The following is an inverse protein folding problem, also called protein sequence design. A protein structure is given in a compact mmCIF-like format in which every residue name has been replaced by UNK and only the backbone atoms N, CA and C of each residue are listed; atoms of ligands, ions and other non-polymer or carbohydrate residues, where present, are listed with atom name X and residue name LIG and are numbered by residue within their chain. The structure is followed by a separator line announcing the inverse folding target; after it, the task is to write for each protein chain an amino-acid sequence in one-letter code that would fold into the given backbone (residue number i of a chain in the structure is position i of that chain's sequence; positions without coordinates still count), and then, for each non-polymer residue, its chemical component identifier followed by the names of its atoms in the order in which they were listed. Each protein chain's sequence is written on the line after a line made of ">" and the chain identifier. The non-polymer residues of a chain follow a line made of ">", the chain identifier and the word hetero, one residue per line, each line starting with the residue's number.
data_IF_433272755464
#
_entry.id   IF_433272755464
#
_cell.length_a   1.000
_cell.length_b   1.000
_cell.length_c   1.000
_cell.angle_alpha   90.00
_cell.angle_beta   90.00
_cell.angle_gamma   90.00
#
_symmetry.space_group_name_H-M   'P 1'
#
loop_
_entity.id
_entity.type
_entity.pdbx_description
1 polymer ?
#
# COMPACT_ATOMS: atom_id res chain seq x y z
N UNK A 1 -7.89 25.86 2.12
CA UNK A 1 -7.03 25.35 1.04
C UNK A 1 -5.43 25.54 1.40
N UNK A 2 -5.35 26.63 2.61
CA UNK A 2 -3.51 27.03 2.83
C UNK A 2 -2.84 26.09 3.28
N UNK A 3 -3.75 24.73 4.24
CA UNK A 3 -3.37 23.78 4.26
C UNK A 3 -2.49 22.76 3.16
N UNK A 4 -3.82 22.19 1.83
CA UNK A 4 -3.21 21.57 0.69
C UNK A 4 -2.26 22.19 0.35
N UNK A 5 -1.95 23.63 0.06
CA UNK A 5 -0.79 24.07 -0.28
C UNK A 5 0.87 23.65 0.79
N UNK A 6 0.43 23.75 1.85
CA UNK A 6 0.90 23.29 2.98
C UNK A 6 1.77 22.13 2.84
N UNK A 7 0.93 21.24 2.32
CA UNK A 7 1.39 19.78 1.83
C UNK A 7 3.03 19.70 0.88
N UNK A 8 2.44 20.75 -0.08
CA UNK A 8 3.46 20.64 -1.19
C UNK A 8 4.42 21.77 -1.17
N UNK A 9 4.35 22.65 -0.07
CA UNK A 9 5.64 23.46 -0.16
C UNK A 9 6.41 23.50 0.25
N UNK A 10 7.35 22.32 0.75
CA UNK A 10 8.73 21.98 1.19
C UNK A 10 9.16 21.27 -0.03
N UNK A 11 8.48 20.96 -0.86
CA UNK A 11 9.13 19.86 -2.26
C UNK A 11 9.53 20.85 -3.15
N UNK A 12 10.77 20.42 -3.15
CA UNK A 12 12.03 21.25 -3.99
C UNK A 12 11.59 21.03 -5.50
N UNK A 13 11.35 22.39 -5.90
CA UNK A 13 10.70 22.65 -7.74
C UNK A 13 12.53 22.28 -8.07
N UNK A 14 12.13 20.66 -8.90
CA UNK A 14 13.11 20.03 -9.95
C UNK A 14 13.58 21.23 -11.08
N UNK A 15 12.76 21.95 -11.16
CA UNK A 15 12.78 22.97 -12.59
C UNK A 15 14.13 24.11 -12.34
N UNK A 16 14.24 24.46 -13.83
CA UNK A 16 15.12 25.83 -13.58
C UNK A 16 14.46 26.93 -13.22
N UNK A 17 14.86 28.33 -12.96
CA UNK A 17 14.56 29.30 -12.25
C UNK A 17 13.23 30.19 -13.83
N UNK A 18 13.41 29.58 -14.92
CA UNK A 18 12.54 30.03 -15.65
C UNK A 18 11.20 29.53 -15.23
N UNK A 19 10.67 28.37 -14.44
CA UNK A 19 9.53 27.90 -14.59
C UNK A 19 8.54 28.90 -14.92
N UNK A 20 7.66 28.45 -15.05
CA UNK A 20 6.22 29.51 -15.68
C UNK A 20 5.05 29.31 -14.05
N UNK A 21 5.22 28.10 -13.96
CA UNK A 21 3.75 27.68 -13.47
C UNK A 21 4.29 27.43 -12.15
N UNK A 22 4.03 27.77 -10.93
CA UNK A 22 4.19 27.53 -9.14
C UNK A 22 3.73 25.76 -9.14
N UNK A 23 5.33 25.44 -8.77
CA UNK A 23 5.01 23.39 -8.17
C UNK A 23 3.83 23.41 -7.74
N UNK A 24 3.41 23.69 -6.38
CA UNK A 24 2.30 23.38 -5.86
C UNK A 24 1.06 23.44 -6.39
N UNK A 25 0.63 24.75 -7.57
CA UNK A 25 -0.51 24.98 -8.02
C UNK A 25 -0.38 23.56 -9.12
N UNK A 26 0.33 23.26 -9.93
CA UNK A 26 0.45 22.39 -10.69
C UNK A 26 0.46 20.99 -10.01
N UNK A 27 0.87 20.51 -8.98
CA UNK A 27 0.65 19.25 -7.69
C UNK A 27 -0.96 19.12 -7.43
N UNK A 28 -1.49 20.44 -7.06
CA UNK A 28 -2.77 19.84 -7.07
C UNK A 28 -3.55 20.43 -8.23
N UNK A 29 -3.49 20.55 -9.00
CA UNK A 29 -3.99 20.52 -10.08
C UNK A 29 -4.30 18.70 -10.94
N UNK A 30 -3.13 18.43 -10.66
CA UNK A 30 -2.44 17.21 -10.64
C UNK A 30 -3.19 16.10 -9.33
N UNK A 31 -3.41 16.44 -8.32
CA UNK A 31 -4.30 15.83 -7.68
C UNK A 31 -5.69 15.24 -8.19
N UNK A 32 -6.01 17.19 -8.22
CA UNK A 32 -7.30 17.09 -8.36
C UNK A 32 -7.74 16.20 -9.39
N UNK A 33 -7.18 16.21 -10.60
CA UNK A 33 -7.54 15.89 -12.27
C UNK A 33 -7.45 14.21 -11.55
N UNK A 34 -6.63 13.63 -11.07
CA UNK A 34 -6.67 12.23 -10.49
C UNK A 34 -7.71 11.49 -9.47
N UNK A 35 -8.49 12.41 -9.02
CA UNK A 35 -9.13 12.61 -8.14
C UNK A 35 -10.63 12.59 -9.13
N UNK A 36 -10.95 12.68 -10.42
CA UNK A 36 -11.87 12.93 -11.05
C UNK A 36 -11.30 11.76 -12.38
N UNK A 37 -10.40 11.18 -11.95
CA UNK A 37 -9.99 10.10 -13.23
C UNK A 37 -9.12 10.56 -14.34
N UNK A 38 -8.23 11.49 -14.05
CA UNK A 38 -7.29 11.35 -15.12
C UNK A 38 -6.37 10.15 -14.86
N UNK A 39 -5.96 9.71 -15.88
CA UNK A 39 -5.42 8.34 -15.82
C UNK A 39 -3.41 9.23 -16.47
N UNK A 40 -3.33 9.84 -17.20
CA UNK A 40 -1.87 10.70 -17.41
C UNK A 40 -2.09 12.02 -17.86
N UNK A 41 -0.82 12.67 -18.10
CA UNK A 41 -0.52 13.85 -18.22
C UNK A 41 -1.69 15.24 -19.29
N UNK A 42 -1.72 14.24 -20.31
CA UNK A 42 -2.85 15.10 -21.27
C UNK A 42 -3.97 15.05 -20.45
N UNK A 43 -4.67 13.88 -19.83
CA UNK A 43 -5.50 14.32 -19.37
C UNK A 43 -5.78 15.23 -17.78
N UNK A 44 -4.12 15.51 -17.20
CA UNK A 44 -4.18 16.70 -15.94
C UNK A 44 -4.78 17.72 -16.71
N UNK A 45 -3.80 17.57 -17.96
CA UNK A 45 -4.21 19.23 -18.75
C UNK A 45 -5.39 19.61 -18.93
N UNK A 46 -6.43 18.42 -19.84
CA UNK A 46 -7.45 18.67 -19.86
C UNK A 46 -8.13 19.14 -18.80
N UNK A 47 -7.73 18.34 -18.11
CA UNK A 47 -8.94 18.71 -16.42
C UNK A 47 -8.85 19.84 -15.79
N UNK A 48 -7.33 20.59 -15.99
CA UNK A 48 -6.92 21.49 -15.94
C UNK A 48 -7.81 22.98 -16.70
N UNK A 49 -7.60 22.87 -17.46
CA UNK A 49 -8.34 23.28 -18.78
C UNK A 49 -10.43 23.47 -18.49
N UNK A 50 -10.88 22.51 -18.32
CA UNK A 50 -12.15 22.40 -18.37
C UNK A 50 -12.94 22.14 -16.75
N UNK A 51 -11.57 22.95 -15.61
CA UNK A 51 -11.96 23.23 -13.99
C UNK A 51 -11.75 24.22 -13.79
N UNK A 52 -10.57 25.27 -15.05
CA UNK A 52 -10.30 26.48 -14.76
C UNK A 52 -10.76 27.50 -13.71
N UNK A 53 -12.30 27.86 -14.00
CA UNK A 53 -13.00 28.51 -12.74
C UNK A 53 -12.91 28.33 -11.84
N UNK A 54 -12.92 26.39 -11.53
CA UNK A 54 -12.75 26.47 -10.33
C UNK A 54 -11.71 26.64 -9.86
N UNK A 55 -10.60 25.94 -10.55
CA UNK A 55 -9.32 26.40 -10.10
C UNK A 55 -9.14 27.01 -9.52
N UNK A 56 -9.49 28.33 -10.31
CA UNK A 56 -8.94 29.91 -9.85
C UNK A 56 -9.28 30.42 -8.74
N UNK A 57 -10.95 29.91 -8.11
CA UNK A 57 -11.36 29.97 -6.59
C UNK A 57 -10.27 30.00 -5.47
N UNK A 58 -8.80 29.16 -5.94
CA UNK A 58 -8.35 28.43 -4.83
C UNK A 58 -6.87 28.28 -5.43
N UNK A 59 -6.71 28.44 -6.41
CA UNK A 59 -4.92 28.78 -6.82
C UNK A 59 -4.86 29.69 -7.70
N UNK A 60 -3.67 30.69 -8.11
CA UNK A 60 -3.38 31.72 -8.64
C UNK A 60 -3.82 31.89 -10.06
N UNK A 61 -3.15 30.47 -10.33
CA UNK A 61 -2.70 30.52 -12.09
C UNK A 61 -2.14 31.27 -12.70
N UNK A 62 -1.14 32.23 -12.05
CA UNK A 62 -0.35 33.44 -13.16
C UNK A 62 -0.42 33.27 -14.32
N UNK A 63 0.04 32.29 -14.68
CA UNK A 63 -0.17 31.97 -16.27
C UNK A 63 -0.61 30.97 -16.87
N UNK A 64 -1.94 30.64 -16.29
CA UNK A 64 -2.74 30.01 -16.89
C UNK A 64 -2.61 28.13 -16.23
N UNK A 65 -3.42 27.46 -17.38
CA UNK A 65 -3.30 25.97 -17.20
C UNK A 65 -2.04 25.52 -17.98
N UNK A 66 -1.19 24.64 -16.70
CA UNK A 66 0.19 23.86 -17.30
C UNK A 66 -0.15 23.24 -18.41
N UNK A 67 0.44 22.62 -19.09
CA UNK A 67 0.34 21.92 -20.62
C UNK A 67 0.90 20.40 -20.05
N UNK A 68 0.70 19.58 -20.73
CA UNK A 68 0.63 18.06 -20.16
C UNK A 68 2.29 17.77 -20.46
N UNK A 69 3.00 18.63 -20.92
CA UNK A 69 4.22 18.53 -21.28
C UNK A 69 5.28 18.94 -19.43
N UNK A 70 4.51 20.05 -18.99
CA UNK A 70 4.74 20.57 -17.81
C UNK A 70 4.74 19.66 -17.15
N UNK A 71 3.74 19.01 -16.87
CA UNK A 71 2.89 17.96 -15.87
C UNK A 71 3.72 16.69 -15.78
N UNK A 72 4.35 16.25 -17.15
CA UNK A 72 4.90 14.85 -17.56
C UNK A 72 6.92 15.54 -16.99
N UNK A 73 7.11 16.77 -17.37
CA UNK A 73 8.05 17.13 -16.86
C UNK A 73 8.56 17.11 -15.48
N UNK A 74 7.24 17.56 -14.63
CA UNK A 74 7.32 17.84 -13.26
C UNK A 74 7.99 16.52 -12.69
N UNK A 75 6.86 15.69 -12.60
CA UNK A 75 6.91 14.56 -12.13
C UNK A 75 8.04 13.05 -12.93
N UNK A 76 8.71 13.56 -13.73
CA UNK A 76 10.15 13.00 -14.15
C UNK A 76 10.89 13.61 -13.61
N UNK A 77 11.20 14.85 -13.09
CA UNK A 77 12.36 15.44 -12.72
C UNK A 77 12.40 15.62 -10.59
N UNK A 78 10.87 15.11 -10.35
CA UNK A 78 10.78 15.23 -9.16
C UNK A 78 10.69 14.39 -8.18
N UNK A 79 12.50 14.40 -7.31
CA UNK A 79 12.82 13.15 -6.75
C UNK A 79 12.38 12.65 -5.51
N UNK A 80 11.54 11.14 -5.88
CA UNK A 80 10.81 10.82 -5.11
C UNK A 80 11.01 10.85 -3.24
N UNK A 81 12.42 11.28 -3.10
CA UNK A 81 12.43 10.74 -1.48
C UNK A 81 12.13 12.08 -0.80
N UNK A 82 12.31 13.06 -2.04
CA UNK A 82 11.69 14.52 -1.42
C UNK A 82 10.22 14.54 -1.46
N UNK A 83 9.56 13.79 -2.36
CA UNK A 83 8.22 13.95 -2.27
C UNK A 83 7.37 12.94 -2.04
N UNK A 84 8.06 11.93 -1.14
CA UNK A 84 7.46 10.86 -0.13
C UNK A 84 7.39 11.24 1.59
N UNK A 85 7.91 12.49 1.91
CA UNK A 85 7.22 13.20 2.98
C UNK A 85 6.32 13.63 2.39
N UNK A 86 5.94 14.14 1.44
CA UNK A 86 4.39 14.82 1.42
C UNK A 86 3.26 13.57 1.75
N UNK A 87 3.38 12.92 1.33
CA UNK A 87 2.83 11.42 1.62
C UNK A 87 2.69 10.56 3.06
N UNK A 88 3.72 11.14 3.77
CA UNK A 88 3.52 11.06 5.29
C UNK A 88 2.93 12.38 5.69
N UNK A 89 3.32 13.27 5.79
CA UNK A 89 2.19 14.23 6.16
C UNK A 89 1.14 14.56 5.89
N UNK A 90 0.95 14.25 4.55
CA UNK A 90 -0.77 13.86 4.24
C UNK A 90 -1.38 12.63 5.02
N UNK A 91 -0.74 11.62 5.28
CA UNK A 91 -0.74 10.60 6.27
C UNK A 91 -1.33 10.85 7.60
N UNK A 92 -0.32 11.89 8.48
CA UNK A 92 -0.66 12.24 9.20
C UNK A 92 -2.09 12.46 9.92
N UNK A 93 -3.09 13.36 8.67
CA UNK A 93 -3.87 14.51 8.99
C UNK A 93 -4.82 13.19 9.23
N UNK A 94 -4.89 11.99 8.46
CA UNK A 94 -5.99 11.00 8.57
C UNK A 94 -5.56 10.15 9.90
N UNK A 95 -4.19 9.48 10.67
CA UNK A 95 -3.84 8.80 11.10
C UNK A 95 -3.76 9.45 12.62
N UNK A 96 -4.55 9.36 13.39
CA UNK A 96 -3.53 10.29 14.83
C UNK A 96 -3.14 8.89 15.41
N UNK A 97 -3.65 7.62 15.49
CA UNK A 97 -2.80 6.48 15.95
C UNK A 97 -2.89 5.35 14.99
N UNK A 98 -1.80 5.13 14.43
CA UNK A 98 -1.59 3.89 13.67
C UNK A 98 -1.96 2.60 14.71
N UNK A 99 -2.86 1.68 14.67
CA UNK A 99 -3.15 0.48 15.16
C UNK A 99 -3.56 -0.75 13.85
N UNK A 100 -2.97 -1.98 14.87
CA UNK A 100 -3.91 -2.96 13.98
C UNK A 100 -3.15 -3.83 13.44
N UNK A 101 -3.52 -4.53 12.05
CA UNK A 101 -2.71 -5.12 10.97
C UNK A 101 -2.43 -4.06 9.75
N UNK A 102 -0.66 -3.81 9.81
CA UNK A 102 0.05 -3.01 8.98
C UNK A 102 0.42 -4.46 8.02
N UNK A 103 0.31 -4.32 6.97
CA UNK A 103 0.63 -5.50 5.56
C UNK A 103 1.71 -4.60 4.86
N UNK A 104 2.73 -5.49 4.74
CA UNK A 104 3.64 -4.96 3.48
C UNK A 104 3.76 -5.87 2.64
N UNK A 105 3.95 -5.53 1.41
CA UNK A 105 3.92 -6.48 0.12
C UNK A 105 4.42 -5.72 -0.97
N UNK A 106 5.36 -6.22 -1.95
CA UNK A 106 5.52 -5.93 -3.74
C UNK A 106 4.97 -5.61 -4.11
N UNK A 107 4.77 -4.85 -4.96
CA UNK A 107 4.03 -4.56 -6.35
C UNK A 107 5.15 -4.23 -7.49
N UNK A 108 5.12 -5.19 -8.52
CA UNK A 108 5.65 -4.47 -10.34
C UNK A 108 4.48 -3.79 -10.53
N UNK A 109 4.81 -2.23 -11.38
CA UNK A 109 4.02 -1.45 -11.87
C UNK A 109 4.61 -1.86 -13.60
N UNK A 110 3.31 -2.98 -13.80
CA UNK A 110 3.29 -3.53 -15.27
C UNK A 110 4.10 -2.50 -16.32
N UNK A 111 3.17 -1.88 -16.36
CA UNK A 111 3.39 -0.63 -17.86
C UNK A 111 4.70 0.15 -17.59
N UNK A 112 5.47 0.43 -16.30
CA UNK A 112 6.69 0.89 -15.92
C UNK A 112 7.85 0.13 -16.51
N UNK A 113 8.31 0.16 -17.82
CA UNK A 113 9.70 -0.35 -18.18
C UNK A 113 10.55 0.28 -18.95
N UNK A 114 11.46 0.39 -19.15
CA UNK A 114 12.35 0.90 -20.39
C UNK A 114 12.20 0.34 -21.77
N UNK A 115 12.17 1.12 -22.51
CA UNK A 115 11.81 0.65 -24.08
C UNK A 115 12.84 -0.65 -24.37
N UNK A 116 12.22 -1.52 -24.32
CA UNK A 116 13.18 -3.07 -24.47
C UNK A 116 13.16 -4.03 -23.66
N UNK A 117 12.74 -3.58 -21.87
CA UNK A 117 12.97 -4.18 -21.14
C UNK A 117 11.45 -4.40 -20.54
N UNK A 118 10.49 -4.46 -21.16
CA UNK A 118 9.46 -5.32 -21.21
C UNK A 118 9.40 -6.22 -19.53
N UNK A 119 9.98 -7.11 -19.96
CA UNK A 119 9.94 -8.34 -18.53
C UNK A 119 10.95 -7.57 -16.94
N UNK A 120 11.11 -6.50 -17.32
CA UNK A 120 11.30 -6.03 -16.03
C UNK A 120 10.93 -4.59 -15.77
N UNK A 121 9.60 -4.77 -15.49
CA UNK A 121 9.14 -3.85 -14.67
C UNK A 121 9.46 -3.03 -13.31
N UNK A 122 9.20 -1.93 -13.11
CA UNK A 122 9.58 -0.96 -11.60
C UNK A 122 8.99 -2.13 -10.65
N UNK A 123 9.15 -2.16 -9.97
CA UNK A 123 9.08 -2.60 -8.59
C UNK A 123 9.00 -1.66 -7.38
N UNK A 124 7.21 -1.74 -6.82
CA UNK A 124 7.17 -0.50 -5.23
C UNK A 124 7.07 -2.05 -3.97
N UNK A 125 7.74 -1.35 -2.97
CA UNK A 125 7.27 -1.95 -1.85
C UNK A 125 5.73 -1.37 -1.29
N UNK A 126 4.64 -1.55 -0.85
CA UNK A 126 4.21 -0.56 -0.41
C UNK A 126 3.67 -1.17 1.15
N UNK A 127 3.00 0.34 2.27
CA UNK A 127 2.51 -0.65 3.56
C UNK A 127 1.36 -0.12 3.31
N UNK A 128 0.85 -0.82 3.96
CA UNK A 128 -0.87 -0.97 4.04
C UNK A 128 -1.46 -0.88 5.23
N UNK A 129 -2.21 0.43 5.72
CA UNK A 129 -2.89 -0.53 7.63
C UNK A 129 -4.35 -0.48 7.27
N UNK A 130 -3.90 -2.02 7.23
CA UNK A 130 -5.87 -2.55 6.99
C UNK A 130 -6.69 -2.16 7.92
N UNK A 131 -6.86 -1.97 8.99
CA UNK A 131 -8.09 -0.98 9.98
C UNK A 131 -8.39 0.43 9.28
N UNK A 132 -7.57 0.63 8.84
CA UNK A 132 -7.78 2.36 8.53
C UNK A 132 -7.77 2.69 7.01
N UNK A 133 -7.61 1.53 6.35
CA UNK A 133 -7.98 1.06 4.70
C UNK A 133 -6.94 2.23 4.32
N UNK A 134 -5.98 2.74 4.37
CA UNK A 134 -5.11 3.94 3.66
C UNK A 134 -3.55 3.16 3.51
N UNK A 135 -3.13 3.32 2.50
CA UNK A 135 -1.56 3.51 2.20
C UNK A 135 -0.57 4.18 3.19
N UNK A 136 0.60 3.56 3.67
CA UNK A 136 0.94 4.64 4.91
C UNK A 136 2.31 4.70 4.43
N UNK A 137 2.64 3.54 3.61
CA UNK A 137 4.09 4.25 3.26
C UNK A 137 4.40 3.46 1.46
N UNK A 138 5.47 4.11 0.38
CA UNK A 138 6.29 3.31 -0.52
C UNK A 138 8.05 3.70 -0.58
N UNK A 139 8.47 2.16 -1.06
CA UNK A 139 9.67 2.19 -1.39
C UNK A 139 9.67 1.76 -3.03
N UNK A 140 10.69 2.72 -3.56
CA UNK A 140 11.34 1.58 -4.89
C UNK A 140 12.14 0.74 -4.19
N UNK A 141 11.99 -0.54 -5.46
CA UNK A 141 13.02 -1.71 -5.06
C UNK A 141 13.99 -1.18 -6.06
N UNK A 142 14.86 -0.91 -5.69
CA UNK A 142 15.62 -0.78 -7.09
C UNK A 142 16.48 -2.06 -7.13
N UNK A 143 16.70 -2.48 -8.39
CA UNK A 143 17.29 -3.73 -9.00
C UNK A 143 16.47 -5.13 -8.15
N UNK A 144 15.54 -4.88 -7.86
CA UNK A 144 14.43 -5.94 -7.53
C UNK A 144 14.75 -6.19 -5.92
N UNK A 145 15.56 -5.48 -5.57
CA UNK A 145 15.55 -5.70 -3.81
C UNK A 145 14.33 -5.03 -3.16
N UNK A 146 13.70 -6.07 -3.26
CA UNK A 146 12.53 -5.77 -2.62
C UNK A 146 12.36 -5.59 -0.96
N UNK A 147 13.54 -6.60 -0.50
CA UNK A 147 13.83 -6.65 1.07
C UNK A 147 14.36 -5.12 2.03
N UNK A 148 15.54 -4.59 0.96
CA UNK A 148 15.90 -3.56 1.51
C UNK A 148 14.79 -2.15 1.49
N UNK A 149 13.79 -2.35 -0.07
CA UNK A 149 13.35 -1.02 0.41
C UNK A 149 12.24 -1.30 1.19
N UNK A 150 11.40 -2.43 1.54
CA UNK A 150 10.38 -2.85 2.84
C UNK A 150 11.14 -2.32 4.64
N UNK A 151 12.40 -2.48 4.20
CA UNK A 151 13.33 -2.32 5.91
C UNK A 151 13.36 -0.19 5.78
N UNK A 152 13.74 -0.31 4.18
CA UNK A 152 13.35 1.84 4.49
C UNK A 152 11.93 1.94 5.05
N UNK A 153 10.78 0.97 4.06
CA UNK A 153 9.62 1.56 4.43
C UNK A 153 8.66 1.49 6.02
N UNK A 154 9.63 0.73 6.06
CA UNK A 154 8.93 0.31 7.96
C UNK A 154 10.11 1.37 8.59
N UNK A 155 11.40 1.91 8.35
CA UNK A 155 12.21 2.69 9.12
C UNK A 155 11.25 4.02 9.36
N UNK A 156 10.73 4.18 8.62
CA UNK A 156 10.27 5.61 8.71
C UNK A 156 8.74 5.97 9.19
N UNK A 157 8.44 4.45 10.05
CA UNK A 157 6.71 4.23 10.40
C UNK A 157 6.79 4.59 12.30
N UNK A 158 6.74 4.88 13.20
CA UNK A 158 6.30 4.36 14.52
C UNK A 158 5.02 2.99 14.34
N UNK A 159 5.48 1.65 15.10
CA UNK A 159 4.90 1.17 14.74
C UNK A 159 4.22 0.72 16.31
N UNK A 160 4.25 1.02 17.05
CA UNK A 160 3.38 1.11 18.30
C UNK A 160 1.81 0.60 18.17
N UNK A 161 1.89 -0.57 18.81
CA UNK A 161 0.13 -1.28 18.48
C UNK A 161 0.16 -1.89 17.61
N UNK A 162 1.28 -1.68 16.42
CA UNK A 162 0.95 -2.30 15.59
C UNK A 162 1.44 -3.80 15.18
N UNK A 163 0.29 -4.78 14.49
CA UNK A 163 1.08 -5.77 13.77
C UNK A 163 1.54 -6.10 12.59
N UNK A 164 2.62 -5.80 12.08
CA UNK A 164 3.03 -6.22 10.94
C UNK A 164 3.05 -7.44 10.13
N UNK A 165 2.71 -7.83 8.71
CA UNK A 165 2.60 -8.42 8.26
C UNK A 165 3.09 -8.66 6.86
N UNK A 166 4.05 -9.55 6.33
CA UNK A 166 4.46 -9.65 4.85
C UNK A 166 4.89 -10.99 4.39
N UNK A 167 4.77 -11.21 3.68
CA UNK A 167 4.96 -12.63 2.41
C UNK A 167 6.50 -13.54 3.55
N UNK A 168 6.52 -14.44 2.70
CA UNK A 168 8.35 -15.37 2.90
C UNK A 168 8.92 -14.22 2.40
N UNK A 169 9.54 -13.71 1.81
CA UNK A 169 10.11 -12.91 1.09
C UNK A 169 11.00 -12.01 2.14
N UNK A 170 10.56 -11.55 2.95
CA UNK A 170 10.13 -10.67 4.10
C UNK A 170 10.71 -11.26 5.28
N UNK A 171 10.77 -12.61 5.64
CA UNK A 171 10.69 -13.72 6.88
C UNK A 171 12.27 -13.87 7.09
N UNK A 172 12.98 -12.79 7.38
CA UNK A 172 14.35 -12.92 8.00
C UNK A 172 14.38 -11.77 9.26
N UNK A 173 15.98 -12.25 9.81
CA UNK A 173 16.27 -11.46 11.19
C UNK A 173 15.90 -10.06 11.37
N UNK A 174 16.48 -9.75 10.44
CA UNK A 174 16.92 -7.71 10.16
C UNK A 174 15.46 -7.06 9.98
N UNK A 175 14.85 -8.21 9.31
CA UNK A 175 13.47 -7.45 8.55
C UNK A 175 12.39 -7.42 10.51
N UNK A 176 12.57 -8.87 11.16
CA UNK A 176 11.97 -8.90 12.60
C UNK A 176 12.53 -7.52 13.25
N UNK A 177 13.98 -7.59 13.36
CA UNK A 177 14.58 -6.62 14.34
C UNK A 177 13.73 -5.28 14.49
N UNK A 178 13.69 -5.13 12.58
CA UNK A 178 13.71 -3.52 12.71
C UNK A 178 12.17 -3.38 12.83
N UNK A 179 10.98 -4.11 12.53
CA UNK A 179 9.34 -4.34 13.26
C UNK A 179 9.70 -3.99 14.96
N UNK A 180 10.46 -4.49 15.56
CA UNK A 180 10.57 -4.91 17.15
C UNK A 180 10.70 -3.72 17.81
N UNK A 181 12.02 -3.07 16.89
CA UNK A 181 12.77 -1.90 17.46
C UNK A 181 11.78 -0.46 17.05
N UNK A 182 10.84 -0.54 16.09
CA UNK A 182 9.76 0.23 15.94
C UNK A 182 8.75 0.17 16.64
N UNK A 183 8.52 -0.52 17.96
CA UNK A 183 7.79 -0.91 18.76
C UNK A 183 6.20 -1.87 18.08
N UNK A 184 6.25 -2.59 16.98
CA UNK A 184 5.84 -3.23 16.02
C UNK A 184 5.87 -4.89 17.12
N UNK A 185 4.87 -5.30 16.42
CA UNK A 185 4.74 -7.00 16.43
C UNK A 185 4.67 -7.38 15.17
N UNK A 186 5.31 -8.59 15.02
CA UNK A 186 5.29 -9.35 13.55
C UNK A 186 4.35 -10.61 13.30
N UNK A 187 3.80 -11.19 12.52
CA UNK A 187 3.24 -12.10 11.95
C UNK A 187 3.54 -12.74 10.88
N UNK A 188 4.79 -12.94 10.51
CA UNK A 188 5.69 -13.63 8.89
C UNK A 188 5.47 -14.46 8.38
N UNK A 189 4.98 -14.53 7.70
CA UNK A 189 4.86 -16.04 6.56
C UNK A 189 6.16 -16.77 7.10
N UNK A 190 6.35 -17.78 6.84
CA UNK A 190 7.61 -18.77 7.01
C UNK A 190 7.47 -19.85 6.22
N UNK A 191 8.73 -20.00 5.12
CA UNK A 191 8.43 -20.89 3.86
C UNK A 191 10.07 -21.55 3.85
N UNK A 192 10.37 -22.40 2.96
CA UNK A 192 11.70 -22.94 2.81
C UNK A 192 12.60 -22.18 2.84
N UNK A 193 12.64 -21.07 2.78
CA UNK A 193 13.86 -19.31 2.63
C UNK A 193 14.02 -19.42 4.08
N UNK A 194 13.57 -19.92 5.03
CA UNK A 194 14.25 -20.28 6.65
C UNK A 194 14.32 -21.84 6.70
N UNK A 195 14.58 -22.58 6.14
CA UNK A 195 14.53 -24.10 5.78
C UNK A 195 14.48 -24.84 7.36
N UNK A 196 15.88 -24.42 7.87
CA UNK A 196 15.92 -25.22 9.29
C UNK A 196 14.70 -24.85 9.93
N UNK A 197 14.44 -23.68 10.18
CA UNK A 197 13.08 -22.79 11.51
C UNK A 197 12.02 -23.31 10.51
N UNK A 198 11.64 -23.27 9.17
CA UNK A 198 10.56 -24.23 8.65
C UNK A 198 10.62 -25.37 9.09
N UNK A 199 11.55 -26.53 9.04
CA UNK A 199 11.45 -27.46 9.51
C UNK A 199 11.13 -27.89 11.39
N UNK A 200 11.89 -27.10 11.35
CA UNK A 200 11.01 -26.93 13.44
C UNK A 200 9.90 -26.76 13.55
N UNK A 201 9.34 -25.85 12.90
CA UNK A 201 8.12 -25.32 12.70
C UNK A 201 6.94 -26.38 12.48
N UNK A 202 7.55 -27.20 11.49
CA UNK A 202 6.56 -28.45 11.14
C UNK A 202 6.79 -29.45 11.91
N UNK A 203 7.72 -29.95 12.59
CA UNK A 203 7.77 -30.96 13.36
C UNK A 203 6.82 -30.58 14.38
N UNK A 204 6.57 -29.54 15.10
CA UNK A 204 5.86 -28.31 16.21
C UNK A 204 4.65 -28.66 15.75
N UNK A 205 4.04 -28.67 14.41
CA UNK A 205 3.08 -27.99 14.08
C UNK A 205 2.29 -29.62 12.88
N UNK A 206 2.71 -29.55 12.40
CA UNK A 206 1.84 -31.02 11.28
C UNK A 206 1.23 -32.06 12.88
N UNK A 207 1.98 -32.58 13.61
CA UNK A 207 1.43 -33.31 14.68
C UNK A 207 -0.26 -33.24 15.13
N UNK A 208 -0.17 -31.25 14.87
CA UNK A 208 -1.39 -30.96 15.20
C UNK A 208 -2.46 -30.84 14.25
N UNK A 209 -2.37 -31.27 12.66
CA UNK A 209 -3.14 -30.66 11.55
C UNK A 209 -4.46 -30.94 12.07
N UNK A 210 -4.81 -32.47 12.56
CA UNK A 210 -6.13 -32.90 12.57
C UNK A 210 -6.97 -32.38 14.23
N UNK A 211 -6.42 -31.59 14.77
CA UNK A 211 -6.77 -30.77 15.77
C UNK A 211 -6.79 -29.38 16.07
N UNK A 212 -7.36 -29.02 15.11
CA UNK A 212 -7.47 -27.17 15.01
C UNK A 212 -7.90 -26.97 16.21
N UNK A 213 -7.28 -25.81 16.50
CA UNK A 213 -7.48 -24.93 18.07
C UNK A 213 -8.59 -24.30 17.55
N UNK A 214 -8.90 -23.36 16.28
CA UNK A 214 -9.94 -22.94 15.87
C UNK A 214 -10.13 -23.28 14.57
N UNK A 215 -11.81 -23.39 14.29
CA UNK A 215 -12.38 -23.20 12.55
C UNK A 215 -13.09 -21.90 12.83
N UNK A 216 -12.88 -21.18 11.51
CA UNK A 216 -14.15 -20.54 10.85
C UNK A 216 -15.19 -21.10 10.56
N UNK A 217 -16.21 -20.59 10.72
CA UNK A 217 -17.05 -21.21 9.73
C UNK A 217 -17.16 -21.13 8.03
N UNK A 218 -17.31 -22.15 7.11
CA UNK A 218 -17.88 -21.73 5.76
C UNK A 218 -18.06 -20.02 5.37
N UNK A 219 -17.32 -19.23 4.74
CA UNK A 219 -17.50 -18.30 4.14
C UNK A 219 -17.43 -17.97 2.99
N UNK A 220 -18.61 -18.07 1.94
CA UNK A 220 -19.07 -18.08 0.35
C UNK A 220 -19.20 -16.72 0.12
N UNK A 221 -18.62 -16.46 -0.91
CA UNK A 221 -18.68 -15.62 -1.83
C UNK A 221 -18.49 -15.65 -3.15
N UNK A 222 -19.74 -15.21 -4.15
CA UNK A 222 -19.36 -15.64 -5.57
C UNK A 222 -18.62 -17.10 -5.92
N UNK A 223 -19.61 -17.92 -5.85
CA UNK A 223 -19.84 -19.04 -5.76
C UNK A 223 -18.92 -20.19 -5.09
N UNK A 224 -17.90 -19.76 -4.22
CA UNK A 224 -16.33 -19.84 -3.48
C UNK A 224 -16.99 -20.25 -2.20
N UNK A 225 -16.74 -21.30 -1.25
CA UNK A 225 -16.90 -21.13 0.18
C UNK A 225 -15.18 -21.44 0.77
N UNK A 226 -14.69 -20.84 1.84
CA UNK A 226 -13.77 -21.04 1.94
C UNK A 226 -14.21 -21.05 3.67
N UNK A 227 -13.11 -22.15 4.16
CA UNK A 227 -13.21 -22.81 5.53
C UNK A 227 -11.57 -22.48 6.05
N UNK A 228 -11.63 -22.11 7.05
CA UNK A 228 -10.01 -21.79 7.74
C UNK A 228 -9.88 -22.10 9.27
N UNK A 229 -8.95 -22.86 9.77
CA UNK A 229 -8.51 -23.48 10.98
C UNK A 229 -6.90 -23.11 10.85
N UNK A 230 -6.70 -22.53 12.19
CA UNK A 230 -5.70 -22.38 12.76
C UNK A 230 -5.07 -23.60 14.08
N UNK A 231 -4.21 -23.56 14.19
CA UNK A 231 -3.22 -23.76 15.33
C UNK A 231 -1.95 -22.99 15.67
N UNK A 232 -1.84 -22.75 17.19
CA UNK A 232 -0.86 -21.94 17.77
C UNK A 232 0.05 -22.67 18.56
N UNK A 233 0.75 -22.70 18.70
CA UNK A 233 1.58 -23.04 19.75
C UNK A 233 2.95 -22.30 20.25
N UNK A 234 3.43 -22.20 21.48
CA UNK A 234 4.31 -21.61 22.03
C UNK A 234 5.61 -21.91 21.22
N UNK A 235 6.80 -21.02 21.25
CA UNK A 235 7.95 -21.83 20.15
C UNK A 235 9.14 -21.34 20.92
N UNK A 236 9.23 -21.89 22.57
CA UNK A 236 9.86 -21.27 23.26
C UNK A 236 11.29 -22.26 23.37
N UNK A 237 12.36 -21.33 22.70
CA UNK A 237 13.37 -21.70 22.66
C UNK A 237 14.13 -21.62 20.99
N UNK A 238 13.43 -21.41 20.03
CA UNK A 238 13.39 -21.26 18.35
C UNK A 238 13.99 -20.13 18.17
N UNK A 239 13.69 -18.76 18.82
CA UNK A 239 14.29 -17.49 18.76
C UNK A 239 15.94 -17.57 18.88
N UNK A 240 16.50 -18.35 20.03
CA UNK A 240 18.10 -18.80 20.01
C UNK A 240 18.41 -19.39 20.02
N UNK A 241 17.11 -21.03 19.29
CA UNK A 241 18.15 -21.94 18.33
C UNK A 241 18.88 -21.31 16.95
N UNK A 242 17.86 -20.36 16.31
CA UNK A 242 17.70 -19.80 15.07
C UNK A 242 18.17 -18.53 15.12
N UNK A 243 18.95 -18.59 16.06
CA UNK A 243 18.95 -16.51 16.31
C UNK A 243 18.12 -15.62 15.14
N UNK A 244 16.83 -15.66 15.70
CA UNK A 244 15.91 -14.93 14.83
C UNK A 244 15.02 -13.99 16.00
N UNK A 245 15.16 -12.44 16.12
CA UNK A 245 14.73 -12.00 17.04
C UNK A 245 12.88 -12.32 17.23
N UNK A 246 12.48 -12.62 18.76
CA UNK A 246 11.87 -12.38 19.35
C UNK A 246 10.48 -12.81 18.87
N UNK A 247 10.59 -14.39 18.54
CA UNK A 247 10.11 -15.97 17.97
C UNK A 247 9.48 -15.47 19.55
N UNK A 248 7.73 -15.86 19.74
CA UNK A 248 7.36 -15.99 20.70
C UNK A 248 6.15 -17.76 20.33
N UNK A 249 5.60 -17.21 19.20
CA UNK A 249 4.89 -18.37 18.69
C UNK A 249 5.22 -18.71 17.45
N UNK A 250 4.58 -19.90 16.96
CA UNK A 250 3.97 -20.54 15.47
C UNK A 250 2.85 -20.89 15.39
N UNK A 251 2.37 -20.55 13.95
CA UNK A 251 1.35 -20.97 13.75
C UNK A 251 0.97 -21.34 12.78
N UNK A 252 -0.02 -22.84 12.37
CA UNK A 252 -0.43 -23.41 11.11
C UNK A 252 -1.70 -22.88 10.60
N UNK A 253 -1.96 -21.75 9.85
CA UNK A 253 -3.29 -22.01 8.75
C UNK A 253 -3.43 -22.63 7.72
N UNK A 254 -4.70 -23.48 8.01
CA UNK A 254 -5.36 -24.42 6.79
C UNK A 254 -5.82 -23.52 5.92
N UNK A 255 -6.23 -23.26 4.71
CA UNK A 255 -7.59 -22.90 3.98
C UNK A 255 -8.36 -24.07 3.39
N UNK A 256 -8.97 -24.21 3.53
CA UNK A 256 -9.91 -25.58 2.50
C UNK A 256 -11.07 -24.33 1.77
N UNK A 257 -10.51 -24.39 0.60
CA UNK A 257 -11.61 -23.60 -0.92
C UNK A 257 -11.99 -24.97 -1.15
N UNK A 258 -14.00 -24.66 -1.54
CA UNK A 258 -14.76 -25.13 -2.02
C UNK A 258 -15.22 -24.39 -3.35
N UNK A 259 -15.08 -25.01 -4.38
CA UNK A 259 -15.88 -24.16 -6.03
C UNK A 259 -16.73 -24.71 -6.41
N UNK A 260 -18.08 -24.53 -6.47
CA UNK A 260 -19.26 -25.54 -6.82
C UNK A 260 -19.52 -27.10 -5.72
N UNK A 261 -19.11 -27.29 -6.39
CA UNK A 261 -19.28 -28.93 -5.84
C UNK A 261 -17.91 -29.51 -5.22
N UNK A 262 -16.71 -28.99 -5.76
CA UNK A 262 -15.57 -29.51 -5.78
C UNK A 262 -14.72 -28.89 -4.71
N UNK A 263 -14.10 -29.60 -3.69
CA UNK A 263 -12.68 -29.50 -3.27
C UNK A 263 -11.80 -29.25 -3.92
N UNK A 264 -10.81 -28.20 -3.60
CA UNK A 264 -9.81 -27.96 -4.15
C UNK A 264 -8.77 -28.27 -2.87
N UNK A 265 -7.60 -28.65 -3.11
CA UNK A 265 -6.36 -29.25 -2.10
C UNK A 265 -6.21 -28.29 -1.29
N UNK A 266 -5.75 -28.64 0.44
CA UNK A 266 -5.78 -27.75 1.27
C UNK A 266 -4.73 -26.41 1.53
N UNK A 267 -4.21 -25.28 1.47
CA UNK A 267 -3.37 -24.56 1.48
C UNK A 267 -3.41 -24.14 3.06
N UNK A 268 -1.81 -24.85 3.33
CA UNK A 268 -1.19 -24.79 4.47
C UNK A 268 -0.21 -23.47 4.39
N UNK A 269 -0.17 -22.68 5.45
CA UNK A 269 0.52 -21.55 5.44
C UNK A 269 1.49 -21.89 6.71
N UNK A 270 2.50 -21.30 7.10
CA UNK A 270 3.01 -21.32 8.40
C UNK A 270 3.47 -20.08 8.86
N UNK A 271 3.81 -19.52 10.32
CA UNK A 271 3.91 -18.13 10.46
C UNK A 271 5.04 -18.11 11.54
N UNK A 272 5.74 -17.22 11.55
CA UNK A 272 6.34 -16.68 12.90
C UNK A 272 5.61 -15.81 13.51
N UNK A 273 5.85 -15.93 14.72
CA UNK A 273 4.78 -14.63 15.48
C UNK A 273 5.33 -13.65 16.68
N UNK A 274 6.11 -13.25 17.14
CA UNK A 274 6.66 -12.08 18.19
C UNK A 274 5.87 -12.04 19.29
N UNK A 275 4.49 -12.46 19.17
CA UNK A 275 3.67 -12.50 20.23
C UNK A 275 2.66 -13.63 20.78
N UNK A 276 2.32 -14.18 21.44
CA UNK A 276 1.49 -15.32 21.56
C UNK A 276 -0.08 -15.11 21.46
N UNK A 277 -0.41 -15.14 20.38
CA UNK A 277 -1.68 -14.29 20.22
C UNK A 277 -3.09 -15.79 19.89
N UNK A 278 -4.40 -15.67 20.28
CA UNK A 278 -5.06 -16.87 19.97
C UNK A 278 -5.05 -17.19 18.52
N UNK A 279 -5.67 -18.13 18.73
CA UNK A 279 -5.56 -18.52 16.76
C UNK A 279 -6.82 -18.12 16.20
N UNK A 280 -7.65 -17.85 17.13
CA UNK A 280 -8.97 -16.76 16.37
C UNK A 280 -8.22 -15.43 15.92
N UNK A 281 -7.47 -14.66 16.74
CA UNK A 281 -6.78 -13.79 16.22
C UNK A 281 -5.52 -13.61 14.82
N UNK A 282 -5.32 -15.14 15.45
CA UNK A 282 -3.65 -14.99 14.03
C UNK A 282 -4.72 -15.24 12.76
N UNK A 283 -6.26 -15.86 12.85
CA UNK A 283 -6.99 -15.82 10.99
C UNK A 283 -7.38 -14.64 10.80
N UNK A 284 -7.73 -13.49 12.07
CA UNK A 284 -8.15 -12.28 11.93
C UNK A 284 -6.97 -11.64 10.79
N UNK A 285 -5.36 -11.24 11.66
CA UNK A 285 -4.26 -10.91 11.07
C UNK A 285 -3.98 -11.19 9.83
N UNK A 286 -3.77 -12.71 9.45
CA UNK A 286 -3.79 -12.92 8.21
C UNK A 286 -4.67 -12.83 7.39
N UNK A 287 -5.45 -12.85 7.57
CA UNK A 287 -6.73 -12.10 6.81
C UNK A 287 -6.60 -10.77 6.43
N UNK A 288 -6.51 -10.10 7.23
CA UNK A 288 -6.15 -8.71 7.26
C UNK A 288 -4.99 -8.09 6.06
N UNK A 289 -4.04 -9.07 6.34
CA UNK A 289 -3.00 -9.18 5.03
C UNK A 289 -3.69 -9.11 4.09
N UNK A 290 -4.49 -9.91 3.23
CA UNK A 290 -4.58 -9.88 2.00
C UNK A 290 -5.62 -8.70 1.58
N UNK A 291 -5.77 -7.74 2.56
CA UNK A 291 -5.95 -6.33 2.19
C UNK A 291 -5.28 -5.31 1.57
N UNK A 292 -4.07 -5.66 1.54
CA UNK A 292 -2.95 -5.21 0.59
C UNK A 292 -3.26 -5.71 -0.71
N UNK A 293 -3.71 -6.37 -1.28
CA UNK A 293 -3.70 -7.26 -2.47
C UNK A 293 -4.94 -6.72 -3.21
N UNK A 294 -6.26 -7.12 -2.35
CA UNK A 294 -7.45 -7.20 -2.80
C UNK A 294 -8.06 -5.26 -2.48
N UNK A 295 -7.85 -4.37 -1.91
CA UNK A 295 -7.82 -3.35 -1.41
C UNK A 295 -6.92 -2.06 -1.79
N UNK A 296 -5.62 -2.70 -1.81
CA UNK A 296 -5.19 -1.59 -2.34
C UNK A 296 -4.39 -1.64 -3.61
N UNK A 297 -3.40 -2.96 -4.23
CA UNK A 297 -3.34 -3.29 -5.72
C UNK A 297 -4.24 -3.65 -6.42
N UNK A 298 -5.39 -4.33 -6.60
CA UNK A 298 -6.51 -4.50 -7.29
C UNK A 298 -6.95 -3.21 -7.55
N UNK A 299 -7.19 -1.98 -6.35
CA UNK A 299 -8.44 -1.01 -6.51
C UNK A 299 -7.56 -0.11 -7.68
N UNK A 300 -5.73 -0.24 -7.40
CA UNK A 300 -4.66 1.00 -8.17
C UNK A 300 -4.54 0.34 -9.72
N UNK A 301 -4.93 -0.87 -9.80
CA UNK A 301 -5.08 -1.29 -11.45
C UNK A 301 -6.12 -1.41 -11.83
N UNK A 302 -7.25 -1.69 -11.13
CA UNK A 302 -8.64 -1.53 -12.05
C UNK A 302 -9.53 -0.11 -11.78
N UNK A 303 -9.14 0.53 -10.86
CA UNK A 303 -9.94 1.70 -10.73
C UNK A 303 -8.75 2.83 -11.22
N UNK A 304 -7.55 2.92 -10.96
CA UNK A 304 -6.76 4.10 -11.33
C UNK A 304 -6.00 3.25 -13.02
N UNK A 305 -6.19 2.53 -13.45
CA UNK A 305 -5.49 1.75 -14.82
C UNK A 305 -4.45 1.82 -14.46
N UNK A 306 -3.41 1.40 -13.77
CA UNK A 306 -1.88 1.74 -12.87
C UNK A 306 -1.05 0.75 -13.84
N UNK A 307 -1.65 -0.09 -14.12
CA UNK A 307 -0.46 -1.50 -14.70
C UNK A 307 -0.80 -1.12 -16.24
N UNK A 308 -1.87 -0.21 -16.42
CA UNK A 308 -1.44 0.43 -17.70
C UNK A 308 -0.90 1.62 -18.35
N UNK A 309 -0.48 2.18 -17.43
CA UNK A 309 -0.03 3.61 -17.49
C UNK A 309 1.23 3.11 -18.08
N UNK A 310 1.48 4.65 -18.58
CA UNK A 310 2.81 4.43 -19.97
C UNK A 310 4.15 5.34 -19.63
N UNK A 311 3.91 5.90 -18.61
CA UNK A 311 4.93 7.08 -18.18
C UNK A 311 6.08 6.28 -17.71
N UNK A 312 6.84 6.19 -18.61
CA UNK A 312 8.03 5.19 -18.07
C UNK A 312 9.27 5.68 -17.83
N UNK A 313 9.35 6.80 -17.52
CA UNK A 313 10.67 7.96 -18.03
C UNK A 313 11.10 8.49 -16.78
N UNK A 314 12.15 8.26 -16.21
CA UNK A 314 12.58 9.18 -15.18
C UNK A 314 12.24 8.69 -13.88
N UNK A 315 11.41 9.44 -12.86
CA UNK A 315 11.11 9.30 -11.78
C UNK A 315 9.53 9.27 -12.32
N UNK A 316 9.36 9.33 -13.15
CA UNK A 316 7.50 9.89 -13.87
C UNK A 316 6.96 8.56 -12.84
N UNK A 317 7.08 7.09 -13.09
CA UNK A 317 6.18 6.43 -12.40
C UNK A 317 6.02 5.94 -11.14
N UNK A 318 7.20 6.34 -10.72
CA UNK A 318 7.19 6.72 -8.98
C UNK A 318 6.32 7.37 -8.15
N UNK A 319 6.40 8.99 -9.12
CA UNK A 319 5.94 9.82 -8.62
C UNK A 319 4.22 9.87 -8.96
N UNK A 320 4.05 9.09 -10.13
CA UNK A 320 2.72 9.24 -10.23
C UNK A 320 1.85 7.92 -9.72
N UNK A 321 2.71 7.01 -8.95
CA UNK A 321 2.31 6.14 -8.14
C UNK A 321 1.84 6.57 -6.82
N UNK A 322 3.02 7.37 -6.05
CA UNK A 322 2.71 8.44 -4.98
C UNK A 322 1.10 9.16 -5.34
N UNK A 323 1.25 9.51 -5.89
CA UNK A 323 -0.25 10.69 -6.38
C UNK A 323 -1.45 9.86 -6.56
N UNK A 324 -1.14 8.64 -7.34
CA UNK A 324 -2.54 7.69 -7.27
C UNK A 324 -2.87 7.40 -6.01
N UNK A 325 -1.80 6.99 -5.04
CA UNK A 325 -2.12 6.35 -3.79
C UNK A 325 -3.06 7.60 -2.49
N UNK A 326 -2.03 8.90 -3.12
CA UNK A 326 -2.43 10.88 -2.36
C UNK A 326 -4.59 10.42 -2.36
N UNK A 327 -4.97 10.64 -3.58
CA UNK A 327 -6.09 10.58 -4.46
C UNK A 327 -6.89 9.19 -3.55
N UNK A 328 -6.73 7.62 -3.36
CA UNK A 328 -6.97 6.95 -3.18
C UNK A 328 -7.28 6.90 -1.61
N UNK A 329 -6.49 7.70 -0.57
CA UNK A 329 -6.59 7.82 0.44
C UNK A 329 -7.87 8.89 0.66
N UNK A 330 -7.14 9.85 0.21
CA UNK A 330 -8.40 10.92 -0.31
C UNK A 330 -9.86 10.75 -0.37
N UNK A 331 -9.33 9.41 -1.19
CA UNK A 331 -11.29 9.30 -1.88
C UNK A 331 -12.12 7.86 -0.73
N UNK A 332 -10.76 7.33 0.69
CA UNK A 332 -11.21 6.54 1.61
C UNK A 332 -11.67 7.24 2.17
N UNK A 333 -11.17 8.14 3.04
CA UNK A 333 -11.11 9.27 4.32
C UNK A 333 -12.80 10.11 3.68
N UNK A 334 -13.17 10.34 2.27
CA UNK A 334 -14.44 10.53 2.49
C UNK A 334 -15.54 10.12 2.82
N UNK A 335 -16.39 11.06 3.72
CA UNK A 335 -17.71 10.03 4.45
C UNK A 335 -18.44 9.15 3.78
N UNK A 336 -18.87 9.77 2.04
CA UNK A 336 -19.45 8.94 1.31
C UNK A 336 -19.60 7.50 1.53
N UNK A 337 -20.45 6.94 1.39
CA UNK A 337 -20.70 5.21 1.40
C UNK A 337 -20.53 4.71 -0.60
N UNK A 338 -20.44 5.27 -0.71
CA UNK A 338 -20.32 5.18 -2.93
C UNK A 338 -18.68 4.40 -3.03
N UNK A 339 -18.96 3.62 -3.66
CA UNK A 339 -17.69 2.88 -3.98
C UNK A 339 -16.46 3.56 -4.42
N UNK A 340 -15.48 3.03 -4.49
CA UNK A 340 -14.19 4.29 -5.19
C UNK A 340 -14.56 5.24 -6.19
N UNK A 341 -15.20 4.06 -7.53
CA UNK A 341 -15.41 4.36 -8.71
C UNK A 341 -16.41 5.49 -9.16
N UNK A 342 -17.59 5.62 -7.76
CA UNK A 342 -18.48 6.55 -7.95
C UNK A 342 -17.82 7.48 -7.25
N UNK A 343 -16.99 7.61 -6.19
CA UNK A 343 -16.77 8.35 -5.92
C UNK A 343 -16.02 9.50 -7.30
N UNK A 344 -15.01 8.68 -7.66
CA UNK A 344 -14.19 9.08 -8.48
C UNK A 344 -15.56 10.16 -9.66
N UNK A 345 -16.17 9.25 -10.07
CA UNK A 345 -17.09 10.16 -11.06
C UNK A 345 -17.96 10.86 -10.49
N UNK A 346 -18.31 11.24 -9.67
CA UNK A 346 -19.03 11.85 -8.88
C UNK A 346 -18.16 13.61 -8.80
N UNK A 347 -16.77 13.35 -8.15
CA UNK A 347 -15.65 14.27 -8.32
C UNK A 347 -15.32 14.65 -9.80
N UNK A 348 -15.90 14.14 -10.85
CA UNK A 348 -15.69 14.63 -11.85
C UNK A 348 -17.29 15.72 -12.69
N UNK A 349 -18.10 14.81 -12.15
CA UNK A 349 -19.18 15.99 -12.58
C UNK A 349 -19.96 16.72 -11.47
N UNK A 350 -19.38 16.66 -10.19
CA UNK A 350 -19.90 17.44 -8.95
C UNK A 350 -18.39 18.23 -8.44
N UNK A 351 -18.61 19.92 -8.71
CA UNK A 351 -17.49 20.66 -8.02
C UNK A 351 -17.76 20.79 -6.83
N UNK A 352 -19.00 20.87 -5.95
CA UNK A 352 -18.79 21.14 -4.93
C UNK A 352 -18.54 20.09 -4.58
N UNK A 353 -19.05 18.01 -4.92
CA UNK A 353 -18.26 16.87 -4.32
C UNK A 353 -16.67 17.01 -4.28
N UNK A 354 -16.09 17.59 -5.71
CA UNK A 354 -14.77 17.42 -5.61
C UNK A 354 -14.27 18.51 -4.59
N UNK A 355 -14.64 19.76 -4.19
CA UNK A 355 -14.37 20.43 -3.51
C UNK A 355 -14.09 20.16 -2.11
N UNK A 356 -14.92 19.58 -1.42
CA UNK A 356 -15.49 18.46 -0.79
C UNK A 356 -14.29 18.10 -0.24
N UNK A 357 -13.61 17.08 -1.22
CA UNK A 357 -12.86 16.56 -0.64
C UNK A 357 -11.62 16.68 -0.80
N UNK A 358 -11.20 17.97 -1.59
CA UNK A 358 -9.95 18.59 -1.16
C UNK A 358 -10.04 19.46 0.00
N UNK A 359 -11.02 19.96 0.53
CA UNK A 359 -11.29 20.55 1.56
C UNK A 359 -11.56 19.46 3.37
N UNK A 360 -11.28 18.05 2.63
CA UNK A 360 -10.97 17.04 4.01
C UNK A 360 -9.44 16.90 4.14
N UNK A 361 -8.68 17.67 3.43
CA UNK A 361 -7.30 17.57 3.68
C UNK A 361 -6.60 18.74 3.99
N UNK A 362 -7.78 19.37 5.22
CA UNK A 362 -7.37 20.46 6.09
C UNK A 362 -7.34 19.53 7.84
#
# INVERSE_FOLDING_TARGET
>A
MQKFKNLFQDVPDPRADNARHDLVDVLVIALAAVLCGADNCADMAEFGCAKEALLRQFLRLEHGIPSHDTFSRIFRLLDPQAFEPVFRRFLAEFAKELHGVVAVDGKALRGAFERGRKTTPLQLVNVWAAEARLAIAQRLAPKRNEVAAALEALELLALDGCTVTADALHCHAEFAQCILHRGGQYALALKANQSALFTDAQILLEPLAEHPQVQQPLTGSHGRDERRQAVVVPAAGLARKHDFPGIKALARIELQRRVGDAEEPPIVRYFLLSRRWSPARVLAITRAHWGIENQLHWVLDVVFDEDRARNRKDHGPENLAILRKLALNTLRSHPSTASIRRKIKRAGWDDAFLTSMLAQMR
#
